data_IF_560565040131
#
_entry.id   IF_560565040131
#
_cell.length_a   1.000
_cell.length_b   1.000
_cell.length_c   1.000
_cell.angle_alpha   90.00
_cell.angle_beta   90.00
_cell.angle_gamma   90.00
#
_symmetry.space_group_name_H-M   'P 1'
#
loop_
_entity.id
_entity.type
_entity.pdbx_description
1 polymer ?
#
# COMPACT_ATOMS: atom_id res chain seq x y z
N UNK A 1 1.43 2.54 -4.93
CA UNK A 1 2.39 2.37 -5.40
C UNK A 1 3.27 2.63 -4.32
N UNK A 2 4.53 3.11 -4.44
CA UNK A 2 5.87 3.20 -4.20
C UNK A 2 5.89 5.37 -4.37
N UNK A 3 6.38 5.67 -3.66
CA UNK A 3 6.81 7.21 -3.98
C UNK A 3 7.48 7.76 -5.76
N UNK A 4 8.37 6.48 -6.06
CA UNK A 4 9.12 6.74 -7.39
C UNK A 4 8.21 6.75 -8.44
N UNK A 5 7.15 5.61 -8.29
CA UNK A 5 5.97 5.71 -9.63
C UNK A 5 5.17 6.80 -9.71
N UNK A 6 4.92 7.27 -8.08
CA UNK A 6 4.00 8.25 -8.26
C UNK A 6 5.16 9.78 -8.88
N UNK A 7 6.04 9.89 -8.18
CA UNK A 7 6.71 10.96 -9.26
C UNK A 7 6.60 10.82 -11.09
N UNK A 8 6.96 9.63 -11.49
CA UNK A 8 7.30 9.32 -12.93
C UNK A 8 5.50 9.68 -13.43
N UNK A 9 4.68 9.03 -12.94
CA UNK A 9 2.66 9.40 -13.29
C UNK A 9 2.99 10.98 -13.23
N UNK A 10 3.50 12.00 -12.06
CA UNK A 10 3.42 13.56 -12.14
C UNK A 10 3.50 13.40 -13.36
N UNK A 11 5.23 13.97 -13.90
CA UNK A 11 5.98 14.06 -14.51
C UNK A 11 5.13 13.97 -15.93
N UNK A 12 4.59 12.16 -15.95
CA UNK A 12 3.93 12.04 -17.16
C UNK A 12 3.00 12.79 -17.81
N UNK A 13 1.89 13.00 -16.25
CA UNK A 13 0.18 13.81 -16.63
C UNK A 13 1.26 15.49 -16.89
N UNK A 14 1.86 15.97 -16.44
CA UNK A 14 2.63 17.31 -17.35
C UNK A 14 2.50 16.78 -18.73
N UNK A 15 3.38 15.62 -19.04
CA UNK A 15 3.38 15.69 -20.47
C UNK A 15 2.39 15.44 -21.30
N UNK A 16 1.26 14.16 -20.93
CA UNK A 16 0.15 14.53 -21.17
C UNK A 16 -0.44 15.75 -21.53
N UNK A 17 -0.60 16.57 -20.37
CA UNK A 17 -1.19 18.10 -20.66
C UNK A 17 -0.83 18.59 -21.61
N UNK A 18 -0.24 18.48 -22.67
CA UNK A 18 0.31 19.14 -23.73
C UNK A 18 -0.58 18.75 -25.00
N UNK A 19 -1.57 17.46 -24.71
CA UNK A 19 -2.75 17.68 -25.35
C UNK A 19 -4.17 18.29 -25.40
N UNK A 20 -4.05 19.46 -24.08
CA UNK A 20 -4.60 20.19 -23.73
C UNK A 20 -4.03 21.64 -24.40
N UNK A 21 -4.83 22.23 -25.82
CA UNK A 21 -4.34 23.71 -26.33
C UNK A 21 -4.07 24.28 -25.63
N UNK A 22 -4.90 24.88 -24.64
CA UNK A 22 -4.54 25.66 -23.78
C UNK A 22 -3.60 25.30 -23.24
N UNK A 23 -2.86 24.52 -22.37
CA UNK A 23 -1.86 24.44 -21.58
C UNK A 23 -0.42 24.22 -22.84
N UNK A 24 -0.39 23.98 -23.75
CA UNK A 24 -0.34 24.05 -25.00
C UNK A 24 0.27 25.19 -25.12
N UNK A 25 -1.04 25.96 -25.29
CA UNK A 25 -0.34 27.66 -25.82
C UNK A 25 -0.15 28.71 -25.03
N UNK A 26 0.47 28.04 -23.66
CA UNK A 26 0.59 28.79 -22.47
C UNK A 26 1.72 28.40 -22.11
N UNK A 27 3.51 28.85 -22.13
CA UNK A 27 4.64 28.37 -21.27
C UNK A 27 4.20 28.68 -19.65
N UNK A 28 3.55 29.54 -19.29
CA UNK A 28 3.17 29.79 -17.42
C UNK A 28 2.06 28.66 -17.32
N UNK A 29 1.22 28.34 -17.71
CA UNK A 29 0.48 27.36 -17.48
C UNK A 29 0.74 25.67 -17.61
N UNK A 30 1.87 25.16 -18.81
CA UNK A 30 2.10 24.44 -18.49
C UNK A 30 3.43 24.31 -17.47
N UNK A 31 3.92 25.21 -16.55
CA UNK A 31 5.05 24.89 -15.63
C UNK A 31 3.87 25.40 -14.39
N UNK A 32 2.98 25.88 -14.09
CA UNK A 32 1.76 26.10 -12.92
C UNK A 32 1.47 24.12 -12.91
N UNK A 33 0.65 23.32 -14.11
CA UNK A 33 -0.06 22.58 -14.54
C UNK A 33 1.46 21.30 -14.04
N UNK A 34 2.91 21.22 -14.62
CA UNK A 34 3.62 20.32 -13.93
C UNK A 34 3.91 20.45 -12.60
N UNK A 35 3.70 21.53 -12.05
CA UNK A 35 3.83 21.98 -10.43
C UNK A 35 2.33 21.27 -10.08
N UNK A 36 1.75 21.23 -10.30
CA UNK A 36 0.10 21.01 -10.10
C UNK A 36 0.14 19.17 -9.98
N UNK A 37 0.67 18.80 -11.18
CA UNK A 37 0.54 17.18 -11.30
C UNK A 37 1.28 16.59 -10.24
N UNK A 38 2.91 17.05 -10.14
CA UNK A 38 3.70 16.89 -9.34
C UNK A 38 3.47 16.80 -7.92
N UNK A 39 2.69 17.59 -7.23
CA UNK A 39 2.94 17.95 -6.04
C UNK A 39 1.42 17.05 -5.87
N UNK A 40 0.34 17.14 -7.32
CA UNK A 40 -1.20 16.38 -6.84
C UNK A 40 -1.16 15.28 -6.50
N UNK A 41 0.09 14.13 -7.43
CA UNK A 41 0.55 13.27 -6.90
C UNK A 41 1.50 12.63 -6.58
N UNK A 42 1.39 13.17 -5.12
CA UNK A 42 2.64 13.11 -3.84
C UNK A 42 1.66 13.30 -2.90
N UNK A 43 0.54 14.26 -3.05
CA UNK A 43 -0.32 15.02 -1.89
C UNK A 43 -0.81 13.87 -1.20
N UNK A 44 -1.53 13.11 -1.26
CA UNK A 44 -2.21 12.01 -0.48
C UNK A 44 -1.45 11.13 0.33
N UNK A 45 -0.16 10.95 -0.09
CA UNK A 45 0.78 10.35 0.97
C UNK A 45 1.51 10.89 1.64
N UNK A 46 1.52 12.16 1.79
CA UNK A 46 1.69 13.36 2.89
C UNK A 46 1.48 12.80 4.18
N UNK A 47 0.66 12.05 4.43
CA UNK A 47 0.29 10.99 5.69
C UNK A 47 1.26 10.57 6.34
N UNK A 48 2.53 10.32 5.49
CA UNK A 48 3.50 9.43 5.76
C UNK A 48 4.41 10.57 7.13
N UNK A 49 4.38 11.64 6.85
CA UNK A 49 4.40 12.72 7.87
C UNK A 49 4.57 11.83 9.48
N UNK A 50 2.67 11.69 9.30
CA UNK A 50 2.08 10.47 11.08
C UNK A 50 3.42 8.88 11.64
N UNK A 51 4.58 9.21 10.91
CA UNK A 51 5.73 8.13 11.00
C UNK A 51 6.31 8.97 11.85
N UNK A 52 6.10 10.38 12.20
CA UNK A 52 6.90 11.42 13.19
C UNK A 52 6.35 11.21 14.35
N UNK A 53 5.20 10.55 14.66
CA UNK A 53 4.24 10.65 15.75
C UNK A 53 3.97 8.96 15.64
N UNK A 54 5.18 8.10 15.48
CA UNK A 54 5.11 6.85 15.45
C UNK A 54 4.51 5.54 14.84
N UNK A 55 4.94 4.62 14.92
CA UNK A 55 4.54 3.48 13.88
C UNK A 55 2.83 2.83 13.86
N UNK A 56 2.16 3.33 15.04
CA UNK A 56 1.11 2.61 15.20
C UNK A 56 0.35 4.08 14.69
N UNK A 57 0.58 5.20 14.49
CA UNK A 57 -0.65 6.38 14.34
C UNK A 57 -0.23 6.54 12.62
N UNK A 58 0.70 6.00 12.22
CA UNK A 58 0.89 6.14 10.93
C UNK A 58 0.11 5.07 9.86
N UNK A 59 -0.13 3.56 10.41
CA UNK A 59 -0.60 2.17 10.37
C UNK A 59 -2.11 2.35 9.93
N UNK A 60 -2.64 3.12 11.09
CA UNK A 60 -3.83 4.07 11.07
C UNK A 60 -4.49 4.80 10.30
N UNK A 61 -3.47 5.51 9.57
CA UNK A 61 -3.88 6.76 8.74
C UNK A 61 -3.44 6.62 7.53
N UNK A 62 -2.54 5.88 7.02
CA UNK A 62 -1.67 5.80 6.16
C UNK A 62 -2.54 5.62 4.64
N UNK A 63 -2.95 6.04 3.56
CA UNK A 63 -3.97 5.48 2.95
C UNK A 63 -5.31 5.64 2.80
N UNK A 64 -5.46 6.24 4.51
CA UNK A 64 -6.91 6.49 4.79
C UNK A 64 -7.83 7.54 4.57
N UNK A 65 -8.01 8.48 5.54
CA UNK A 65 -8.62 9.76 5.40
C UNK A 65 -7.97 10.70 3.98
N UNK A 66 -6.42 10.44 3.90
CA UNK A 66 -5.98 11.42 3.14
C UNK A 66 -6.12 11.05 1.50
N UNK A 67 -6.60 9.78 1.44
CA UNK A 67 -7.09 9.22 0.43
C UNK A 67 -8.35 9.23 -0.24
N UNK A 68 -9.54 9.37 0.55
CA UNK A 68 -10.65 9.67 0.59
C UNK A 68 -11.48 10.48 -0.38
N UNK A 69 -12.86 10.44 -0.79
CA UNK A 69 -13.37 11.00 -1.73
C UNK A 69 -13.45 12.88 -1.76
N UNK A 70 -13.58 13.26 -0.30
CA UNK A 70 -13.66 14.73 0.02
C UNK A 70 -12.01 15.17 0.20
N UNK A 71 -11.11 14.29 0.32
CA UNK A 71 -9.87 14.68 0.60
C UNK A 71 -8.97 15.19 -1.66
N UNK A 72 -9.22 14.16 -2.10
CA UNK A 72 -9.23 14.08 -3.75
C UNK A 72 -9.31 15.70 -3.91
N UNK A 73 -10.34 16.28 -3.80
CA UNK A 73 -10.95 17.38 -3.93
C UNK A 73 -10.05 18.41 -3.27
N UNK A 74 -9.91 18.33 -1.90
CA UNK A 74 -9.41 19.31 -0.83
C UNK A 74 -7.44 19.36 -1.24
N UNK A 75 -7.08 17.92 -1.80
CA UNK A 75 -5.55 18.23 -2.38
C UNK A 75 -5.97 18.90 -3.43
N UNK A 76 -6.72 18.54 -4.65
CA UNK A 76 -6.51 19.30 -5.68
C UNK A 76 -6.98 20.74 -5.62
N UNK A 77 -8.03 21.46 -4.68
CA UNK A 77 -8.05 22.81 -4.72
C UNK A 77 -7.33 23.54 -3.92
N UNK A 78 -6.76 23.04 -2.85
CA UNK A 78 -5.20 23.41 -2.15
C UNK A 78 -4.12 23.57 -3.17
N UNK A 79 -3.79 22.75 -3.15
CA UNK A 79 -2.26 22.73 -4.59
C UNK A 79 -2.32 23.88 -5.78
N UNK A 80 -3.83 23.54 -6.35
CA UNK A 80 -4.18 24.71 -7.52
C UNK A 80 -4.41 25.92 -7.03
N UNK A 81 -4.88 25.88 -5.96
CA UNK A 81 -5.05 27.77 -5.26
C UNK A 81 -3.69 28.09 -4.98
N UNK A 82 -2.75 27.49 -4.19
CA UNK A 82 -1.46 27.75 -3.59
C UNK A 82 -0.53 27.91 -5.24
N UNK A 83 -0.40 27.18 -6.20
CA UNK A 83 0.08 27.86 -7.56
C UNK A 83 -0.03 28.78 -7.43
N UNK A 84 -1.65 28.95 -8.08
CA UNK A 84 -2.27 30.07 -8.32
C UNK A 84 -1.77 31.28 -8.13
N UNK A 85 -1.48 31.31 -7.02
CA UNK A 85 -1.03 32.92 -6.13
C UNK A 85 0.57 33.38 -6.84
N UNK A 86 1.47 32.20 -7.46
CA UNK A 86 2.33 32.83 -8.06
C UNK A 86 2.29 32.83 -9.17
N UNK A 87 1.19 32.45 -9.90
CA UNK A 87 0.72 32.08 -11.39
C UNK A 87 -0.62 32.91 -12.34
N UNK A 88 -0.97 34.08 -11.52
CA UNK A 88 -1.97 34.56 -11.32
C UNK A 88 -2.87 35.23 -13.16
N UNK A 89 -2.11 34.98 -13.78
CA UNK A 89 -2.31 34.61 -15.68
C UNK A 89 -2.67 33.73 -16.13
N UNK A 90 -2.52 32.64 -15.48
CA UNK A 90 -3.01 31.36 -16.12
C UNK A 90 -4.20 30.63 -15.53
N UNK A 91 -4.69 29.98 -16.71
CA UNK A 91 -6.22 29.28 -16.70
C UNK A 91 -6.55 28.71 -15.46
N UNK A 92 -6.81 29.37 -13.96
CA UNK A 92 -7.61 28.67 -12.88
C UNK A 92 -7.96 27.23 -13.04
N UNK A 93 -8.62 26.67 -14.01
CA UNK A 93 -9.56 25.70 -14.65
C UNK A 93 -8.42 24.29 -15.04
N UNK A 94 -8.30 24.58 -15.58
CA UNK A 94 -7.55 24.09 -16.30
C UNK A 94 -5.78 23.57 -15.54
N UNK A 95 -5.31 24.35 -14.63
CA UNK A 95 -4.53 24.16 -13.54
C UNK A 95 -5.47 23.50 -12.26
N UNK A 96 -6.60 23.10 -12.03
CA UNK A 96 -7.38 22.62 -11.12
C UNK A 96 -7.66 21.26 -11.51
N UNK A 97 -8.28 21.02 -13.08
CA UNK A 97 -8.67 20.10 -13.33
C UNK A 97 -7.43 19.29 -14.16
N UNK A 98 -6.11 19.34 -14.18
CA UNK A 98 -4.89 18.61 -14.58
C UNK A 98 -4.19 18.08 -13.13
N UNK A 99 -4.38 18.96 -12.13
CA UNK A 99 -4.17 18.62 -10.41
C UNK A 99 -5.06 18.02 -9.82
N UNK A 100 -6.46 17.60 -9.89
CA UNK A 100 -7.66 16.78 -9.72
C UNK A 100 -6.73 15.79 -10.31
N UNK A 101 -6.61 15.52 -11.55
CA UNK A 101 -6.53 14.20 -12.25
C UNK A 101 -5.52 13.96 -11.82
N UNK A 102 -4.47 14.45 -11.62
CA UNK A 102 -2.77 13.76 -10.62
C UNK A 102 -3.54 12.71 -9.08
N UNK A 103 -3.85 13.67 -8.42
CA UNK A 103 -4.60 13.34 -7.18
C UNK A 103 -5.56 11.97 -7.27
N UNK A 104 -6.31 12.11 -8.47
CA UNK A 104 -7.31 10.72 -8.63
C UNK A 104 -6.56 9.74 -9.14
N UNK A 105 -5.85 9.86 -9.87
CA UNK A 105 -4.43 8.90 -11.00
C UNK A 105 -3.81 8.28 -9.43
N UNK A 106 -3.30 9.16 -8.49
CA UNK A 106 -2.57 8.26 -7.52
C UNK A 106 -3.53 7.41 -6.80
N UNK A 107 -4.85 8.10 -6.00
CA UNK A 107 -5.87 7.16 -5.27
C UNK A 107 -5.60 5.82 -6.15
N UNK A 108 -6.45 6.31 -7.48
CA UNK A 108 -6.98 5.34 -8.49
C UNK A 108 -5.74 4.07 -8.40
N UNK A 109 -4.54 3.87 -8.55
CA UNK A 109 -3.54 3.37 -8.77
C UNK A 109 -3.46 2.55 -7.00
N UNK A 110 -3.59 2.95 -6.76
CA UNK A 110 -3.24 2.90 -5.24
C UNK A 110 -4.28 2.01 -4.58
N UNK A 111 -5.53 1.91 -5.02
CA UNK A 111 -6.37 0.73 -5.12
C UNK A 111 -5.81 -0.32 -5.85
N UNK A 112 -4.84 -0.74 -7.03
CA UNK A 112 -4.82 -2.56 -7.51
C UNK A 112 -3.29 -2.96 -7.03
N UNK A 113 -2.80 -2.56 -5.99
CA UNK A 113 -1.63 -3.41 -5.12
C UNK A 113 -2.27 -3.67 -3.76
N UNK A 114 -1.44 -4.59 -2.95
CA UNK A 114 -2.17 -5.49 -2.26
C UNK A 114 -1.89 -5.04 -0.79
N UNK A 115 -1.42 -3.57 -0.54
CA UNK A 115 -1.54 -3.19 0.87
C UNK A 115 -3.15 -2.56 1.16
N UNK A 116 -3.71 -1.80 0.31
CA UNK A 116 -5.08 -1.20 0.21
C UNK A 116 -5.48 0.10 0.41
N UNK A 117 -6.66 0.35 0.17
CA UNK A 117 -6.77 1.96 0.35
C UNK A 117 -8.08 2.40 0.98
N UNK A 118 -8.97 3.46 2.32
CA UNK A 118 -9.72 3.73 2.03
C UNK A 118 -10.24 5.13 1.31
N UNK A 119 -10.49 4.66 -0.17
CA UNK A 119 -10.96 5.88 -1.12
C UNK A 119 -12.28 5.73 -0.90
N UNK A 120 -13.28 5.02 -0.30
CA UNK A 120 -14.74 5.00 -0.21
C UNK A 120 -15.79 5.80 0.81
N UNK A 121 -14.47 6.70 2.10
CA UNK A 121 -14.66 7.43 2.86
C UNK A 121 -15.33 8.60 1.87
N UNK A 122 -16.34 9.13 2.52
CA UNK A 122 -17.04 9.12 3.94
C UNK A 122 -17.82 7.92 4.30
N UNK A 123 -18.15 7.59 3.13
CA UNK A 123 -19.50 6.60 2.92
C UNK A 123 -18.81 5.17 3.32
N UNK A 124 -17.62 5.02 3.67
CA UNK A 124 -16.87 3.53 3.84
C UNK A 124 -15.93 3.56 4.40
N UNK A 125 -15.67 2.91 5.82
CA UNK A 125 -14.34 2.56 6.26
C UNK A 125 -13.78 1.62 5.51
N UNK A 126 -13.89 0.95 5.06
CA UNK A 126 -13.18 -0.46 4.18
C UNK A 126 -11.91 -0.13 3.66
N UNK A 127 -11.09 -0.86 3.61
CA UNK A 127 -9.75 -1.36 2.75
C UNK A 127 -10.36 -1.52 1.69
N UNK A 128 -9.89 -1.15 0.44
CA UNK A 128 -10.53 -1.56 -0.61
C UNK A 128 -8.41 -2.18 -1.67
N UNK A 129 -8.65 -3.27 -2.01
CA UNK A 129 -7.65 -3.41 -2.71
C UNK A 129 -7.97 -4.56 -3.81
N UNK A 130 -7.27 -4.51 -4.89
CA UNK A 130 -7.69 -5.44 -6.33
C UNK A 130 -6.89 -6.47 -6.01
N UNK A 131 -5.43 -6.37 -5.23
CA UNK A 131 -4.60 -7.41 -5.60
C UNK A 131 -3.50 -7.87 -7.03
N UNK A 132 -3.69 -6.54 -7.70
CA UNK A 132 -3.42 -6.74 -8.99
C UNK A 132 -1.74 -6.68 -9.68
N UNK A 133 -1.27 -5.63 -9.10
CA UNK A 133 0.23 -5.18 -9.39
C UNK A 133 0.84 -5.09 -8.06
N UNK A 134 2.00 -4.76 -7.96
CA UNK A 134 2.94 -5.03 -6.94
C UNK A 134 3.28 -3.58 -6.62
N UNK A 135 3.63 -2.60 -5.14
CA UNK A 135 3.80 -1.89 -4.52
C UNK A 135 4.90 -0.75 -5.64
N UNK A 136 5.64 -1.71 -6.00
CA UNK A 136 6.38 -1.32 -6.99
C UNK A 136 6.78 -1.92 -7.77
N UNK A 137 6.07 -1.68 -9.09
CA UNK A 137 6.17 -2.19 -10.44
C UNK A 137 6.97 -1.92 -11.73
N UNK A 138 7.77 -2.63 -11.94
CA UNK A 138 8.95 -2.48 -12.63
C UNK A 138 8.73 -2.25 -14.38
N UNK A 139 7.72 -2.86 -14.70
CA UNK A 139 6.69 -2.73 -15.70
C UNK A 139 6.43 -0.94 -16.03
N UNK A 140 5.37 -0.80 -15.09
CA UNK A 140 5.21 0.56 -15.08
C UNK A 140 5.70 2.20 -15.20
N UNK A 141 6.92 1.68 -14.08
CA UNK A 141 8.30 2.13 -14.13
C UNK A 141 8.81 2.39 -15.51
N UNK A 142 9.33 1.42 -16.02
CA UNK A 142 9.90 1.16 -17.29
C UNK A 142 9.35 2.34 -18.56
N UNK A 143 8.11 2.16 -18.70
CA UNK A 143 7.13 2.57 -19.67
C UNK A 143 7.14 4.17 -19.25
N UNK A 144 7.36 4.40 -18.31
CA UNK A 144 7.57 5.89 -18.17
C UNK A 144 8.73 6.20 -18.27
N UNK A 145 9.70 5.44 -17.98
CA UNK A 145 11.50 5.91 -17.84
C UNK A 145 11.56 6.01 -19.79
N UNK A 146 10.74 4.90 -20.33
CA UNK A 146 10.83 5.34 -22.11
C UNK A 146 10.40 6.35 -22.83
N UNK A 147 8.87 6.91 -22.25
CA UNK A 147 8.11 7.95 -22.46
C UNK A 147 9.30 8.91 -21.94
N UNK A 148 9.65 9.42 -21.02
CA UNK A 148 10.59 10.42 -20.52
C UNK A 148 12.15 10.69 -21.68
N UNK A 149 12.02 9.22 -22.29
CA UNK A 149 13.90 9.44 -23.32
C UNK A 149 13.09 9.94 -24.73
N UNK A 150 11.97 9.16 -25.35
CA UNK A 150 11.52 9.93 -26.31
C UNK A 150 10.68 11.37 -26.00
N UNK A 151 10.33 12.13 -24.99
CA UNK A 151 10.23 13.35 -24.76
C UNK A 151 11.34 14.20 -25.05
N UNK A 152 12.34 13.56 -24.18
CA UNK A 152 14.04 13.90 -24.21
C UNK A 152 14.21 14.33 -25.95
N UNK A 153 13.74 13.40 -26.65
CA UNK A 153 14.33 12.97 -27.83
C UNK A 153 13.70 13.95 -28.97
N UNK A 154 12.97 15.01 -28.10
CA UNK A 154 12.06 16.07 -29.11
C UNK A 154 10.62 15.89 -29.55
N UNK A 155 10.28 14.53 -29.61
CA UNK A 155 8.82 13.69 -29.02
C UNK A 155 7.76 14.86 -28.29
N UNK A 156 6.51 15.11 -29.41
CA UNK A 156 5.44 15.27 -28.64
C UNK A 156 4.93 14.93 -27.47
N UNK A 157 4.91 15.52 -26.13
CA UNK A 157 5.14 14.78 -25.06
C UNK A 157 3.44 14.26 -25.07
N UNK A 158 2.72 15.59 -25.78
CA UNK A 158 1.16 15.08 -25.35
C UNK A 158 0.69 13.38 -25.97
N UNK A 159 1.17 13.38 -27.25
CA UNK A 159 1.37 12.03 -27.94
C UNK A 159 2.05 10.97 -27.37
N UNK A 160 2.99 11.33 -26.52
CA UNK A 160 3.89 10.20 -25.97
C UNK A 160 3.36 9.76 -24.66
N UNK A 161 2.99 10.74 -23.72
CA UNK A 161 2.45 10.18 -22.80
C UNK A 161 0.59 9.42 -22.89
N UNK A 162 0.19 10.13 -23.55
CA UNK A 162 -1.25 9.43 -24.02
C UNK A 162 -1.20 7.81 -24.87
N UNK A 163 0.10 7.56 -25.16
CA UNK A 163 0.31 6.53 -25.21
C UNK A 163 1.07 5.40 -24.20
N UNK A 164 1.96 6.11 -23.41
CA UNK A 164 2.33 5.26 -22.29
C UNK A 164 0.59 5.09 -21.41
N UNK A 165 0.42 6.07 -21.07
CA UNK A 165 -1.41 5.68 -20.25
C UNK A 165 -2.27 4.65 -21.05
N UNK A 166 -1.89 4.66 -22.20
CA UNK A 166 -3.00 3.55 -23.07
C UNK A 166 -2.19 1.82 -22.97
N UNK A 167 -0.92 2.08 -22.93
CA UNK A 167 -0.06 1.00 -22.57
C UNK A 167 -0.28 0.34 -21.14
N UNK A 168 -0.49 1.26 -20.30
CA UNK A 168 -0.38 1.03 -18.43
C UNK A 168 -2.03 0.70 -18.01
N UNK A 169 -3.04 1.31 -18.87
CA UNK A 169 -4.48 0.70 -18.73
C UNK A 169 -4.49 -0.42 -18.95
N UNK A 170 -3.93 -0.81 -20.43
CA UNK A 170 -4.30 -2.03 -20.95
C UNK A 170 -3.21 -3.21 -19.92
N UNK A 171 -2.36 -2.87 -19.59
CA UNK A 171 -1.51 -3.63 -18.45
C UNK A 171 -2.14 -3.91 -17.77
N UNK A 172 -3.09 -3.02 -16.93
CA UNK A 172 -3.62 -2.99 -15.42
C UNK A 172 -4.74 -4.29 -15.79
N UNK A 173 -5.56 -4.14 -16.75
CA UNK A 173 -6.84 -4.66 -17.40
C UNK A 173 -6.41 -6.67 -17.46
N UNK A 174 -5.03 -6.79 -18.37
CA UNK A 174 -4.77 -7.62 -18.69
C UNK A 174 -3.99 -8.35 -17.06
N UNK A 175 -3.65 -7.78 -16.40
CA UNK A 175 -3.00 -8.30 -14.96
C UNK A 175 -3.96 -8.63 -14.34
N UNK A 176 -5.25 -8.13 -14.10
CA UNK A 176 -6.79 -8.08 -13.13
C UNK A 176 -7.30 -9.20 -13.94
N UNK A 177 -7.60 -9.78 -15.03
CA UNK A 177 -8.09 -11.08 -16.12
C UNK A 177 -7.43 -11.78 -15.59
N UNK A 178 -5.62 -11.76 -15.50
CA UNK A 178 -4.88 -12.85 -15.11
C UNK A 178 -5.26 -13.08 -13.64
N UNK A 179 -5.28 -12.21 -12.82
CA UNK A 179 -5.39 -12.34 -11.12
C UNK A 179 -7.04 -13.05 -11.45
N UNK A 180 -7.79 -13.07 -12.01
CA UNK A 180 -8.97 -13.65 -11.90
C UNK A 180 -8.76 -14.81 -12.24
N UNK A 181 -8.19 -15.67 -13.63
CA UNK A 181 -7.76 -16.38 -13.85
C UNK A 181 -7.33 -17.33 -12.86
N UNK A 182 -6.24 -16.74 -12.25
CA UNK A 182 -5.47 -17.50 -11.51
C UNK A 182 -5.70 -17.66 -9.91
N UNK A 183 -6.87 -16.87 -9.37
CA UNK A 183 -7.82 -17.64 -8.31
C UNK A 183 -8.98 -18.37 -8.53
N UNK A 184 -9.12 -18.44 -10.21
CA UNK A 184 -10.13 -19.53 -9.91
C UNK A 184 -9.08 -20.94 -10.02
N UNK A 185 -7.93 -20.80 -10.51
CA UNK A 185 -7.14 -22.24 -10.66
C UNK A 185 -6.78 -22.51 -9.01
N UNK A 186 -6.12 -22.03 -8.38
CA UNK A 186 -5.78 -22.24 -7.07
C UNK A 186 -6.81 -22.82 -6.40
N UNK A 187 -8.33 -22.05 -6.76
CA UNK A 187 -9.24 -22.38 -5.96
C UNK A 187 -9.54 -24.07 -6.48
N UNK A 188 -9.57 -24.43 -7.60
CA UNK A 188 -10.15 -25.62 -7.77
C UNK A 188 -8.71 -26.49 -7.99
N UNK A 189 -8.01 -26.14 -8.19
CA UNK A 189 -6.73 -27.37 -7.24
C UNK A 189 -6.77 -27.38 -5.93
N UNK A 190 -6.65 -26.74 -4.56
CA UNK A 190 -7.16 -26.78 -3.18
C UNK A 190 -8.72 -27.60 -3.16
N UNK A 191 -9.44 -27.67 -4.05
CA UNK A 191 -10.78 -28.18 -3.77
C UNK A 191 -11.41 -27.46 -2.32
N UNK A 192 -11.12 -26.88 -1.94
CA UNK A 192 -11.47 -26.10 -0.17
C UNK A 192 -12.20 -24.87 -0.67
N UNK A 193 -13.52 -25.08 0.61
CA UNK A 193 -14.15 -23.61 0.61
C UNK A 193 -13.23 -22.36 1.45
N UNK A 194 -13.48 -21.17 0.86
CA UNK A 194 -12.73 -20.25 1.42
C UNK A 194 -12.64 -19.12 0.75
N UNK A 195 -11.24 -17.96 1.43
CA UNK A 195 -11.41 -16.66 0.65
C UNK A 195 -9.98 -16.85 0.43
N UNK A 196 -9.97 -16.62 -1.12
CA UNK A 196 -8.33 -16.65 -2.00
C UNK A 196 -8.08 -15.19 -2.12
N UNK A 197 -6.83 -15.18 -2.31
CA UNK A 197 -6.37 -14.09 -2.35
C UNK A 197 -4.77 -14.59 -3.01
N UNK A 198 -4.38 -13.66 -4.24
CA UNK A 198 -3.06 -14.04 -4.75
C UNK A 198 -2.35 -12.34 -4.44
N UNK A 199 -0.83 -12.12 -4.11
CA UNK A 199 -0.10 -11.20 -4.03
C UNK A 199 0.78 -10.79 -5.14
N UNK A 200 0.79 -9.99 -5.79
CA UNK A 200 1.72 -9.41 -7.24
C UNK A 200 3.01 -9.37 -6.66
N UNK A 201 4.40 -10.39 -7.30
CA UNK A 201 5.26 -9.90 -6.98
C UNK A 201 6.57 -9.43 -7.99
N UNK A 202 7.10 -8.65 -7.80
CA UNK A 202 8.08 -8.42 -9.17
C UNK A 202 8.21 -9.10 -10.39
N UNK A 203 8.33 -10.43 -10.18
CA UNK A 203 8.45 -11.35 -10.99
C UNK A 203 6.81 -11.57 -12.01
N UNK A 204 6.59 -11.20 -13.06
CA UNK A 204 5.06 -10.89 -13.82
C UNK A 204 4.66 -12.60 -13.42
N UNK A 205 4.62 -13.84 -13.19
CA UNK A 205 4.71 -14.92 -13.50
C UNK A 205 4.48 -15.75 -11.88
N UNK A 206 5.00 -15.26 -11.12
CA UNK A 206 5.00 -15.29 -9.44
C UNK A 206 4.08 -14.60 -8.75
N UNK A 207 3.25 -15.24 -7.49
CA UNK A 207 2.17 -14.88 -7.01
C UNK A 207 2.23 -15.41 -5.77
N UNK A 208 2.40 -14.47 -4.86
CA UNK A 208 2.34 -14.88 -3.41
C UNK A 208 0.67 -15.76 -2.91
N UNK A 209 0.34 -16.58 -2.26
CA UNK A 209 -0.98 -17.04 -2.28
C UNK A 209 -1.13 -17.20 -0.76
N UNK A 210 -2.31 -17.24 -0.42
CA UNK A 210 -2.82 -17.13 0.93
C UNK A 210 -4.43 -17.40 0.47
N UNK A 211 -4.93 -18.15 1.46
CA UNK A 211 -5.96 -19.25 1.73
C UNK A 211 -6.51 -19.00 2.88
N UNK A 212 -7.65 -18.50 3.03
CA UNK A 212 -8.40 -18.83 4.59
C UNK A 212 -9.61 -19.68 4.20
N UNK A 213 -9.72 -20.97 5.02
CA UNK A 213 -10.73 -21.88 5.18
C UNK A 213 -11.56 -21.87 6.53
N UNK A 214 -12.00 -22.57 7.12
CA UNK A 214 -12.50 -22.86 8.07
C UNK A 214 -12.01 -23.11 9.40
N UNK A 215 -11.07 -23.69 8.95
CA UNK A 215 -9.71 -24.69 9.54
C UNK A 215 -8.61 -24.17 9.77
N UNK A 216 -8.54 -23.43 8.54
CA UNK A 216 -6.52 -23.00 9.15
C UNK A 216 -6.52 -21.52 7.68
N UNK A 217 -5.79 -21.19 7.68
CA UNK A 217 -4.91 -20.30 7.16
C UNK A 217 -3.85 -21.02 6.39
N UNK A 218 -3.79 -20.95 4.52
CA UNK A 218 -2.70 -21.43 3.96
C UNK A 218 -1.94 -20.37 3.29
N UNK A 219 -0.31 -20.51 3.34
CA UNK A 219 0.45 -19.14 2.66
C UNK A 219 1.43 -20.36 1.63
N UNK A 220 1.88 -19.84 0.64
CA UNK A 220 2.38 -20.27 0.11
C UNK A 220 2.80 -19.34 -1.26
N UNK A 221 3.13 -19.62 -2.42
CA UNK A 221 3.75 -19.28 -4.31
C UNK A 221 3.28 -19.91 -5.23
N UNK A 222 2.54 -19.21 -6.31
CA UNK A 222 2.24 -19.56 -7.24
C UNK A 222 3.52 -19.38 -8.25
N UNK A 223 4.09 -20.18 -8.80
CA UNK A 223 4.96 -20.28 -9.81
C UNK A 223 4.55 -20.88 -11.16
N UNK A 224 4.34 -20.33 -11.86
CA UNK A 224 4.24 -20.71 -13.47
C UNK A 224 2.87 -22.10 -13.63
N UNK A 225 1.72 -21.73 -13.07
CA UNK A 225 0.92 -22.71 -12.65
C UNK A 225 1.06 -23.84 -11.49
N UNK A 226 2.17 -23.70 -10.65
CA UNK A 226 2.38 -24.75 -10.07
C UNK A 226 2.14 -24.31 -8.51
N UNK A 227 1.92 -24.40 -7.40
CA UNK A 227 1.41 -24.28 -6.12
C UNK A 227 2.45 -24.59 -5.24
N UNK A 228 3.37 -23.74 -4.72
CA UNK A 228 4.18 -24.37 -3.51
C UNK A 228 3.92 -23.60 -2.04
N UNK A 229 3.11 -24.37 -1.27
CA UNK A 229 2.62 -24.57 0.00
C UNK A 229 4.06 -24.50 0.91
N UNK A 230 4.14 -23.04 2.07
CA UNK A 230 5.31 -23.14 2.95
C UNK A 230 4.61 -23.20 4.03
N UNK A 231 3.69 -22.81 4.76
CA UNK A 231 3.11 -22.45 5.78
C UNK A 231 1.40 -22.91 6.10
N UNK A 232 0.70 -23.73 6.97
CA UNK A 232 -0.39 -23.65 7.59
C UNK A 232 -0.88 -23.26 8.43
N UNK A 233 -1.16 -21.91 8.95
CA UNK A 233 -1.80 -21.96 10.35
C UNK A 233 -3.36 -21.88 10.63
N UNK A 234 -3.66 -23.15 11.84
CA UNK A 234 -4.64 -23.45 12.15
C UNK A 234 -5.16 -22.28 12.86
N UNK A 235 -6.76 -22.24 12.94
CA UNK A 235 -7.47 -21.50 13.84
C UNK A 235 -7.14 -21.54 15.21
N UNK A 236 -6.85 -20.55 16.17
CA UNK A 236 -6.58 -20.97 17.06
C UNK A 236 -7.85 -20.34 18.15
N UNK A 237 -8.51 -20.46 19.03
CA UNK A 237 -9.33 -19.77 19.68
C UNK A 237 -9.08 -18.79 20.82
N UNK A 238 -9.75 -17.94 21.11
CA UNK A 238 -9.47 -16.45 21.64
C UNK A 238 -9.24 -16.95 23.30
N UNK A 239 -8.26 -17.02 23.55
CA UNK A 239 -8.05 -16.85 24.88
C UNK A 239 -8.25 -15.78 25.81
N UNK A 240 -8.03 -15.51 26.83
CA UNK A 240 -8.04 -14.49 27.65
C UNK A 240 -6.76 -13.01 27.59
N UNK A 241 -5.65 -13.80 27.52
CA UNK A 241 -4.28 -13.11 27.27
C UNK A 241 -4.61 -12.27 25.75
N UNK A 242 -4.89 -13.13 24.93
CA UNK A 242 -5.18 -12.33 23.79
C UNK A 242 -6.30 -11.28 23.57
N UNK A 243 -7.07 -11.63 24.17
CA UNK A 243 -8.68 -10.40 24.34
C UNK A 243 -7.99 -9.41 25.54
N UNK A 244 -6.81 -9.42 26.54
CA UNK A 244 -6.47 -8.66 26.76
C UNK A 244 -5.21 -7.88 26.61
N UNK A 245 -4.51 -8.46 25.34
CA UNK A 245 -3.33 -7.89 24.23
C UNK A 245 -4.06 -7.36 23.30
N UNK A 246 -5.31 -7.33 23.20
CA UNK A 246 -5.89 -6.61 21.79
C UNK A 246 -5.98 -5.09 22.48
N UNK A 247 -6.33 -5.06 23.69
CA UNK A 247 -6.39 -3.68 24.33
C UNK A 247 -5.34 -2.09 23.88
N UNK A 248 -4.26 -3.41 23.90
CA UNK A 248 -3.07 -2.48 23.04
C UNK A 248 -3.41 -1.34 22.55
N UNK A 249 -3.24 -0.04 22.54
CA UNK A 249 -3.27 0.83 21.00
C UNK A 249 -2.37 0.33 20.07
N UNK A 250 -1.02 0.06 20.02
CA UNK A 250 -0.11 -0.30 18.97
C UNK A 250 -1.39 -1.85 18.34
N UNK A 251 -1.42 -3.08 19.08
CA UNK A 251 -2.22 -3.65 18.20
C UNK A 251 -3.09 -2.94 17.41
N UNK A 252 -4.35 -3.11 18.50
CA UNK A 252 -4.97 -1.63 17.53
C UNK A 252 -4.94 -1.53 16.10
N UNK A 253 -3.81 -0.55 16.25
CA UNK A 253 -3.48 -0.11 15.14
C UNK A 253 -3.13 -1.29 13.98
N UNK A 254 -2.34 -2.13 14.15
CA UNK A 254 -1.85 -3.25 13.70
C UNK A 254 -3.37 -4.09 12.87
N UNK A 255 -4.14 -4.47 13.86
CA UNK A 255 -5.74 -5.00 13.16
C UNK A 255 -6.37 -4.08 12.67
N UNK A 256 -6.14 -3.05 12.50
CA UNK A 256 -7.41 -2.03 12.31
C UNK A 256 -6.63 -2.14 10.42
N UNK A 257 -5.22 -2.17 9.97
CA UNK A 257 -4.80 -2.28 8.90
C UNK A 257 -4.58 -3.90 8.59
N UNK A 258 -4.46 -5.05 9.16
CA UNK A 258 -4.29 -5.67 8.74
C UNK A 258 -5.45 -6.86 8.24
N UNK A 259 -5.12 -7.44 7.20
CA UNK A 259 -6.56 -8.21 6.81
C UNK A 259 -6.81 -10.13 7.05
N UNK A 260 -5.30 -10.22 7.59
CA UNK A 260 -4.91 -11.28 7.39
C UNK A 260 -4.10 -12.03 8.58
N UNK A 261 -4.75 -11.38 9.96
CA UNK A 261 -3.37 -11.52 11.47
C UNK A 261 -3.69 -13.23 11.48
N UNK A 262 -2.62 -13.47 12.18
CA UNK A 262 -2.35 -14.86 12.72
C UNK A 262 -1.73 -14.75 14.02
N UNK A 263 -2.24 -14.82 15.27
CA UNK A 263 -1.69 -14.71 16.70
C UNK A 263 -1.50 -16.26 17.17
N UNK A 264 -0.12 -15.67 17.79
CA UNK A 264 0.77 -16.57 18.32
C UNK A 264 0.87 -16.24 19.82
N UNK A 265 0.86 -16.99 21.41
CA UNK A 265 0.82 -16.47 22.40
C UNK A 265 1.90 -17.57 22.90
N UNK A 266 3.01 -17.29 23.34
CA UNK A 266 4.55 -17.64 24.28
C UNK A 266 4.73 -17.38 25.76
N UNK A 267 4.63 -18.55 26.44
CA UNK A 267 4.70 -17.86 27.93
C UNK A 267 6.32 -17.59 27.97
N UNK A 268 6.65 -16.12 29.16
CA UNK A 268 7.80 -16.02 29.36
C UNK A 268 8.00 -16.02 31.01
N UNK A 269 9.12 -15.82 31.04
CA UNK A 269 9.37 -16.14 32.54
C UNK A 269 8.88 -15.04 33.41
N UNK A 270 8.45 -13.88 32.93
CA UNK A 270 7.93 -12.50 33.30
C UNK A 270 6.29 -12.36 32.90
N UNK A 271 5.98 -13.41 32.40
CA UNK A 271 4.16 -13.37 31.98
C UNK A 271 4.22 -14.12 30.87
N UNK A 272 3.57 -13.59 29.68
CA UNK A 272 3.14 -13.55 28.58
C UNK A 272 3.53 -12.59 27.38
N UNK A 273 4.21 -13.47 25.90
CA UNK A 273 3.79 -12.56 25.34
C UNK A 273 3.20 -13.17 24.15
N UNK A 274 2.49 -11.84 23.40
CA UNK A 274 1.38 -12.30 22.68
C UNK A 274 2.08 -11.93 20.99
N UNK A 275 1.77 -12.37 19.89
CA UNK A 275 2.16 -12.17 18.34
C UNK A 275 1.54 -11.88 17.67
N UNK A 276 1.31 -10.89 16.61
CA UNK A 276 0.43 -10.86 15.84
C UNK A 276 1.28 -10.85 14.45
N UNK A 277 0.99 -11.59 13.49
CA UNK A 277 1.60 -11.31 11.80
C UNK A 277 0.73 -11.18 11.01
N UNK A 278 0.62 -10.63 9.79
CA UNK A 278 0.20 -10.69 8.76
C UNK A 278 1.00 -11.49 7.72
N UNK A 279 -0.08 -12.61 7.37
CA UNK A 279 0.20 -13.20 6.50
C UNK A 279 0.58 -12.90 4.94
N UNK A 280 0.32 -11.56 4.50
CA UNK A 280 0.82 -10.92 3.27
C UNK A 280 1.97 -10.51 3.44
N UNK A 281 3.01 -10.23 4.24
CA UNK A 281 4.17 -9.75 4.56
C UNK A 281 5.17 -11.46 4.55
N UNK A 282 4.81 -12.00 3.91
CA UNK A 282 5.92 -13.44 4.47
C UNK A 282 7.60 -12.86 3.00
N UNK A 283 8.51 -13.32 4.20
CA UNK A 283 9.74 -13.37 3.72
C UNK A 283 10.09 -14.56 3.91
N UNK A 284 11.88 -14.69 2.96
CA UNK A 284 11.88 -16.45 3.05
C UNK A 284 12.06 -16.43 4.14
N UNK A 285 12.08 -16.06 5.28
CA UNK A 285 12.30 -16.83 6.87
C UNK A 285 11.34 -16.54 8.24
N UNK A 286 10.68 -15.54 7.83
CA UNK A 286 9.78 -14.97 8.52
C UNK A 286 9.00 -13.91 7.71
N UNK A 287 7.66 -13.44 9.09
CA UNK A 287 6.83 -12.55 8.67
C UNK A 287 6.93 -11.60 9.20
N UNK A 288 7.11 -10.35 8.49
CA UNK A 288 7.93 -8.96 8.40
C UNK A 288 6.80 -7.94 9.09
N UNK A 289 5.61 -7.92 8.77
CA UNK A 289 4.86 -7.28 9.57
C UNK A 289 4.20 -7.73 10.60
N UNK A 290 3.91 -7.19 11.82
CA UNK A 290 4.29 -7.90 13.23
C UNK A 290 3.30 -6.72 14.36
N UNK A 291 2.99 -6.90 15.27
CA UNK A 291 2.62 -6.53 16.75
C UNK A 291 2.62 -7.58 17.78
N UNK A 292 3.25 -6.58 18.60
CA UNK A 292 3.73 -8.13 20.08
C UNK A 292 3.37 -7.49 21.30
N UNK A 293 2.91 -7.54 22.15
CA UNK A 293 2.72 -7.35 23.30
C UNK A 293 3.41 -7.97 24.56
N UNK A 294 3.52 -7.65 25.60
CA UNK A 294 4.50 -8.18 26.21
C UNK A 294 3.18 -7.82 27.57
N UNK A 295 2.88 -9.01 28.22
CA UNK A 295 2.34 -9.03 29.42
C UNK A 295 2.74 -9.51 30.84
N UNK A 296 2.52 -9.21 32.01
CA UNK A 296 2.72 -9.72 32.87
C UNK A 296 2.03 -10.97 33.90
N UNK A 297 2.25 -11.45 34.83
CA UNK A 297 1.52 -12.93 35.02
C UNK A 297 -0.40 -12.31 35.39
N UNK A 298 -0.17 -10.76 35.86
CA UNK A 298 -1.39 -10.28 36.25
C UNK A 298 -2.57 -9.70 35.07
N UNK A 299 -1.53 -10.16 33.60
CA UNK A 299 -2.14 -9.92 32.35
C UNK A 299 -2.24 -8.10 32.33
N UNK A 300 -1.50 -7.63 33.09
CA UNK A 300 -1.26 -5.98 32.72
C UNK A 300 -0.12 -5.73 31.62
N UNK A 301 -0.55 -4.89 30.52
CA UNK A 301 0.66 -4.46 29.58
C UNK A 301 2.07 -3.82 29.72
N UNK A 302 3.18 -4.56 29.79
CA UNK A 302 4.42 -4.03 30.03
C UNK A 302 4.85 -3.29 29.12
N UNK A 303 4.73 -3.68 27.57
CA UNK A 303 5.53 -3.39 26.84
C UNK A 303 4.70 -3.58 25.49
N UNK A 304 4.97 -3.16 24.03
CA UNK A 304 4.16 -2.81 22.78
C UNK A 304 4.86 -2.74 21.60
N UNK A 305 4.93 -3.33 20.53
CA UNK A 305 5.39 -2.94 19.33
C UNK A 305 4.39 -2.97 17.83
N UNK A 306 4.40 -2.34 17.09
CA UNK A 306 4.15 -2.88 15.57
C UNK A 306 4.94 -1.88 14.53
N UNK A 307 5.11 -2.66 13.71
CA UNK A 307 5.61 -2.04 12.48
C UNK A 307 6.47 -3.50 11.51
N UNK A 308 7.10 -2.51 10.49
CA UNK A 308 7.71 -3.70 10.03
C UNK A 308 9.40 -4.08 10.60
N UNK A 309 9.68 -5.21 10.56
CA UNK A 309 10.72 -5.50 10.72
C UNK A 309 11.17 -6.62 9.73
N UNK A 310 12.13 -6.70 9.05
CA UNK A 310 12.53 -7.46 8.14
C UNK A 310 13.85 -8.16 8.29
N UNK A 311 14.41 -8.25 9.52
CA UNK A 311 15.52 -8.96 10.26
C UNK A 311 15.05 -9.28 11.30
N UNK A 312 14.92 -10.91 11.38
CA UNK A 312 14.28 -12.09 12.56
C UNK A 312 14.83 -11.55 13.71
N UNK A 313 16.37 -10.96 13.66
CA UNK A 313 16.93 -11.12 15.13
C UNK A 313 16.74 -10.09 15.81
N UNK A 314 15.98 -8.94 14.95
CA UNK A 314 15.70 -7.42 15.39
C UNK A 314 14.55 -7.31 16.30
N UNK A 315 13.50 -8.52 16.01
CA UNK A 315 12.42 -8.62 16.48
C UNK A 315 12.15 -8.21 17.81
N UNK A 316 12.88 -9.08 19.01
CA UNK A 316 13.00 -9.29 19.52
C UNK A 316 13.89 -8.08 20.67
N UNK A 317 14.26 -7.29 19.90
CA UNK A 317 14.99 -6.10 20.43
C UNK A 317 14.06 -5.13 20.42
N UNK A 318 12.71 -5.21 20.01
CA UNK A 318 11.55 -3.93 19.59
C UNK A 318 10.88 -3.70 20.91
N UNK A 319 10.65 -4.95 21.77
CA UNK A 319 9.66 -4.77 23.27
C UNK A 319 10.82 -5.00 24.42
N UNK A 320 10.46 -4.41 25.47
CA UNK A 320 11.11 -5.07 26.99
C UNK A 320 10.87 -6.37 26.61
N UNK A 321 12.04 -6.81 27.09
CA UNK A 321 11.59 -8.33 27.82
C UNK A 321 12.71 -8.04 28.94
N UNK A 322 11.77 -7.70 30.11
CA UNK A 322 12.12 -7.74 31.70
C UNK A 322 13.30 -8.70 31.60
N UNK A 323 13.80 -10.39 31.43
CA UNK A 323 14.61 -10.97 31.09
C UNK A 323 15.92 -10.55 30.51
N UNK A 324 15.95 -9.88 29.07
CA UNK A 324 16.92 -9.49 28.17
C UNK A 324 17.21 -7.80 29.34
N UNK A 325 16.53 -7.39 30.34
CA UNK A 325 17.06 -6.04 30.41
C UNK A 325 18.29 -6.45 31.48
N UNK A 326 18.35 -7.43 32.24
CA UNK A 326 19.31 -7.48 33.11
C UNK A 326 20.84 -8.58 32.51
N UNK A 327 20.70 -8.19 31.50
CA UNK A 327 21.96 -8.70 30.57
C UNK A 327 22.58 -7.65 29.42
N UNK A 328 22.32 -6.57 29.59
CA UNK A 328 22.36 -5.34 28.92
C UNK A 328 23.18 -4.29 30.27
N UNK A 329 24.51 -4.37 29.75
CA UNK A 329 25.73 -3.78 30.80
C UNK A 329 25.22 -2.01 30.44
#
# INVERSE_FOLDING_TARGET
MDTGTHIAMGFGLAGLAYLDPVVAGQPELANAVLLGTLIGSQAPDLDTVLKLRGNASYIRNHRGRSHSIPAIFIWAGLISGGIYTFFSGVSYLHLLLWTLLAVVVHVSIDLFNAYGTQAARPFSKRWISFNVINIFDPFIMAIHLIGFLFWAAGFDPGHVFSIVYTIMISYIIQRTITYRRLVRFVKAELGEEGHYILLPTLRWTHWGVIVQTAYASYVGELHNKRIIWHDTFYHKEENEVIKKAKQDNKVQAFLSFTRYPYVYTKKRTFGHEVRWIDLRYRTKTHYAFVAIVHLDEQLNIIDSYTGWEYREHKMESKVLAPELALEKP
#
